data_IF_231889516079
#
_entry.id   IF_231889516079
#
_cell.length_a   1.000
_cell.length_b   1.000
_cell.length_c   1.000
_cell.angle_alpha   90.00
_cell.angle_beta   90.00
_cell.angle_gamma   90.00
#
_symmetry.space_group_name_H-M   'P 1'
#
loop_
_entity.id
_entity.type
_entity.pdbx_description
1 polymer ?
#
# COMPACT_ATOMS: atom_id res chain seq x y z
N UNK A 1 3.36 7.48 9.49
CA UNK A 1 3.20 6.69 10.58
C UNK A 1 4.17 6.02 10.71
N UNK A 2 5.32 5.79 9.64
CA UNK A 2 6.26 4.78 10.06
C UNK A 2 7.81 6.13 10.93
N UNK A 3 7.59 7.13 10.67
CA UNK A 3 8.69 7.59 10.84
C UNK A 3 8.09 8.18 12.86
N UNK A 4 6.30 7.96 13.07
CA UNK A 4 5.99 7.98 14.28
C UNK A 4 5.98 7.15 15.07
N UNK A 5 5.96 6.15 14.72
CA UNK A 5 7.00 4.35 14.66
C UNK A 5 8.12 4.17 15.20
N UNK A 6 8.96 5.06 14.47
CA UNK A 6 10.18 4.79 14.88
C UNK A 6 10.44 5.89 16.29
N UNK A 7 9.86 7.11 16.19
CA UNK A 7 10.00 7.92 16.88
C UNK A 7 9.44 7.63 18.42
N UNK A 8 8.14 6.90 18.12
CA UNK A 8 7.52 6.39 19.53
C UNK A 8 8.15 5.48 20.16
N UNK A 9 9.04 4.23 19.39
CA UNK A 9 9.85 2.90 19.90
C UNK A 9 10.89 3.55 20.73
N UNK A 10 11.19 4.62 20.28
CA UNK A 10 12.74 4.75 20.50
C UNK A 10 12.75 5.96 21.99
N UNK A 11 11.81 6.62 22.46
CA UNK A 11 11.61 7.10 23.02
C UNK A 11 10.84 7.07 24.08
N UNK A 12 9.64 5.68 24.36
CA UNK A 12 8.93 4.78 25.21
C UNK A 12 9.77 4.02 25.98
N UNK A 13 10.49 4.45 27.16
CA UNK A 13 11.08 3.43 28.18
C UNK A 13 10.84 2.00 28.23
N UNK A 14 9.33 1.70 28.05
CA UNK A 14 8.93 0.42 27.90
C UNK A 14 8.69 -0.31 26.93
N UNK A 15 9.19 0.34 25.92
CA UNK A 15 8.87 -0.16 24.89
C UNK A 15 9.81 -1.62 24.78
N UNK A 16 9.72 -2.54 24.03
CA UNK A 16 10.81 -3.95 23.78
C UNK A 16 10.09 -4.34 22.72
N UNK A 17 11.27 -5.60 22.35
CA UNK A 17 11.02 -6.32 21.00
C UNK A 17 10.73 -5.56 20.02
N UNK A 18 9.80 -6.41 18.72
CA UNK A 18 9.91 -6.05 17.81
C UNK A 18 8.43 -5.69 17.47
N UNK A 19 7.87 -4.88 17.08
CA UNK A 19 6.40 -4.05 16.91
C UNK A 19 6.08 -4.17 15.26
N UNK A 20 4.88 -4.71 14.69
CA UNK A 20 4.54 -4.25 13.35
C UNK A 20 3.37 -3.20 13.34
N UNK A 21 4.32 -2.56 12.24
CA UNK A 21 4.11 -1.33 11.81
C UNK A 21 2.78 -1.36 10.65
N UNK A 22 1.96 -2.21 10.59
CA UNK A 22 1.07 -2.45 9.48
C UNK A 22 -0.72 -1.64 10.03
N UNK A 23 -1.01 -0.65 9.35
CA UNK A 23 -1.84 0.14 9.39
C UNK A 23 -3.27 -0.66 8.93
N UNK A 24 -3.16 -1.17 7.51
CA UNK A 24 -4.47 -1.66 7.10
C UNK A 24 -4.18 -3.06 6.29
N UNK A 25 -5.10 -4.10 6.56
CA UNK A 25 -5.31 -5.29 6.10
C UNK A 25 -5.81 -5.23 4.33
N UNK A 26 -5.04 -4.70 3.20
CA UNK A 26 -5.75 -4.47 2.16
C UNK A 26 -5.17 -5.21 1.04
N UNK A 27 -5.59 -4.83 -0.26
CA UNK A 27 -5.11 -5.37 -1.47
C UNK A 27 -4.47 -4.37 -2.27
N UNK A 28 -4.40 -4.57 -3.59
CA UNK A 28 -3.59 -3.54 -4.11
C UNK A 28 -4.88 -3.12 -5.22
N UNK A 29 -6.00 -3.76 -5.73
CA UNK A 29 -7.14 -3.15 -6.02
C UNK A 29 -7.94 -2.31 -5.19
N UNK A 30 -8.15 -2.36 -3.95
CA UNK A 30 -8.72 -1.56 -2.74
C UNK A 30 -7.61 -0.16 -2.56
N UNK A 31 -6.68 -0.24 -2.64
CA UNK A 31 -5.74 0.32 -2.60
C UNK A 31 -5.42 1.71 -3.95
N UNK A 32 -5.74 0.98 -5.03
CA UNK A 32 -6.28 1.57 -6.18
C UNK A 32 -7.54 2.26 -6.36
N UNK A 33 -8.26 1.57 -6.26
CA UNK A 33 -9.57 2.39 -6.02
C UNK A 33 -10.25 3.41 -5.24
N UNK A 34 -9.00 3.44 -3.77
CA UNK A 34 -8.93 4.68 -2.96
C UNK A 34 -8.53 5.52 -3.81
N UNK A 35 -8.29 5.83 -5.13
CA UNK A 35 -7.33 6.98 -5.87
C UNK A 35 -8.88 7.62 -6.90
N UNK A 36 -9.76 6.60 -6.96
CA UNK A 36 -10.56 7.04 -8.05
C UNK A 36 -11.38 8.18 -8.17
N UNK A 37 -11.89 8.65 -6.63
CA UNK A 37 -12.67 9.97 -6.96
C UNK A 37 -11.76 11.13 -6.89
N UNK A 38 -10.20 11.11 -6.66
CA UNK A 38 -9.81 11.96 -6.74
C UNK A 38 -8.45 11.96 -8.19
N UNK A 39 -8.34 11.05 -8.46
CA UNK A 39 -6.91 11.04 -9.75
C UNK A 39 -7.87 9.99 -11.02
N UNK A 40 -8.60 9.51 -10.80
CA UNK A 40 -9.44 8.52 -11.33
C UNK A 40 -9.43 8.94 -13.28
N UNK A 41 -10.11 10.16 -13.26
CA UNK A 41 -9.85 10.96 -14.46
C UNK A 41 -8.67 11.52 -15.40
N UNK A 42 -7.90 11.65 -14.40
CA UNK A 42 -6.44 12.14 -14.63
C UNK A 42 -5.14 10.80 -15.19
N UNK A 43 -5.79 9.58 -14.28
CA UNK A 43 -4.72 8.36 -14.77
C UNK A 43 -5.45 7.01 -15.23
N UNK A 44 -4.25 6.48 -15.25
CA UNK A 44 -5.37 4.98 -15.79
C UNK A 44 -5.05 4.32 -14.62
N UNK A 45 -5.86 4.40 -13.55
CA UNK A 45 -6.10 3.89 -11.88
C UNK A 45 -7.02 2.00 -12.40
N UNK A 46 -6.46 1.17 -11.59
CA UNK A 46 -7.66 -0.44 -11.30
C UNK A 46 -8.96 0.12 -11.38
N UNK A 47 -10.03 -0.08 -11.95
CA UNK A 47 -11.26 -0.03 -11.89
C UNK A 47 -11.71 -1.46 -11.26
N UNK A 48 -11.56 -2.26 -11.55
CA UNK A 48 -11.80 -3.73 -11.80
C UNK A 48 -10.34 -5.17 -11.44
N UNK A 49 -10.55 -6.30 -10.75
CA UNK A 49 -9.58 -6.74 -9.92
C UNK A 49 -9.54 -7.63 -11.66
N UNK A 50 -8.48 -7.93 -12.05
CA UNK A 50 -7.87 -8.62 -13.52
C UNK A 50 -7.90 -9.98 -12.74
N UNK A 51 -8.59 -11.19 -13.33
CA UNK A 51 -8.30 -12.34 -12.79
C UNK A 51 -6.71 -12.55 -13.16
N UNK A 52 -6.46 -13.54 -11.93
CA UNK A 52 -5.16 -14.19 -11.88
C UNK A 52 -4.23 -14.98 -12.65
N UNK A 53 -5.34 -15.43 -13.82
CA UNK A 53 -4.57 -16.18 -15.07
C UNK A 53 -4.15 -15.13 -15.87
N UNK A 54 -5.59 -14.07 -16.01
CA UNK A 54 -4.83 -12.94 -17.22
C UNK A 54 -3.45 -12.34 -16.60
N UNK A 55 -3.42 -12.01 -15.21
CA UNK A 55 -2.28 -11.13 -14.97
C UNK A 55 -0.56 -11.85 -14.88
N UNK A 56 -1.38 -13.34 -14.75
CA UNK A 56 0.08 -14.13 -15.13
C UNK A 56 0.37 -14.09 -16.82
N UNK A 57 -0.36 -13.56 -17.40
CA UNK A 57 0.26 -14.04 -19.17
C UNK A 57 0.86 -12.77 -19.30
N UNK A 58 -0.58 -11.32 -19.00
CA UNK A 58 0.03 -9.95 -19.52
C UNK A 58 1.35 -9.32 -18.46
N UNK A 59 1.22 -9.70 -17.37
CA UNK A 59 1.92 -9.47 -16.66
C UNK A 59 3.17 -8.89 -17.00
N UNK A 60 4.29 -10.07 -17.09
CA UNK A 60 5.40 -10.37 -17.66
C UNK A 60 5.80 -9.72 -18.91
N UNK A 61 4.81 -9.24 -19.62
CA UNK A 61 5.17 -8.63 -21.00
C UNK A 61 4.88 -7.41 -20.67
N UNK A 62 4.22 -6.85 -19.88
CA UNK A 62 4.00 -5.27 -19.40
C UNK A 62 4.79 -4.83 -18.32
N UNK A 63 5.17 -5.74 -17.18
CA UNK A 63 6.54 -5.19 -16.78
C UNK A 63 7.62 -6.25 -16.03
N UNK A 64 8.66 -6.41 -16.24
CA UNK A 64 9.61 -7.11 -15.92
C UNK A 64 9.50 -7.27 -13.90
N UNK A 65 9.12 -6.94 -13.60
CA UNK A 65 8.48 -7.36 -12.21
C UNK A 65 7.46 -7.83 -11.78
N UNK A 66 6.25 -7.99 -12.92
CA UNK A 66 5.33 -8.75 -12.65
C UNK A 66 5.75 -10.52 -13.45
N UNK A 67 6.88 -10.76 -12.90
CA UNK A 67 6.90 -12.54 -12.98
C UNK A 67 5.67 -13.43 -12.84
N UNK A 68 5.69 -14.74 -13.44
CA UNK A 68 4.69 -15.69 -13.26
C UNK A 68 4.74 -15.76 -11.70
N UNK A 69 6.42 -15.98 -11.19
CA UNK A 69 6.09 -16.58 -9.91
C UNK A 69 5.82 -15.31 -8.74
N UNK A 70 5.86 -13.97 -9.26
CA UNK A 70 5.28 -13.09 -8.66
C UNK A 70 3.97 -12.73 -8.26
N UNK A 71 3.46 -13.10 -9.44
CA UNK A 71 2.10 -13.23 -9.16
C UNK A 71 1.52 -14.19 -8.63
N UNK A 72 1.69 -15.88 -8.57
CA UNK A 72 1.33 -16.80 -8.05
C UNK A 72 1.74 -16.63 -6.50
N UNK A 73 3.13 -15.95 -6.25
CA UNK A 73 3.12 -15.47 -4.42
C UNK A 73 2.53 -14.62 -3.67
N UNK A 74 2.19 -13.74 -4.43
CA UNK A 74 1.64 -12.23 -3.78
C UNK A 74 0.34 -11.79 -4.49
N UNK A 75 -0.10 -12.14 -5.36
CA UNK A 75 -1.76 -12.14 -6.25
C UNK A 75 -2.46 -12.95 -5.52
N UNK A 76 -3.90 -12.02 -4.79
CA UNK A 76 -4.71 -12.67 -4.27
C UNK A 76 -4.07 -13.59 -3.04
N UNK A 77 -3.34 -13.17 -2.16
CA UNK A 77 -3.19 -14.00 -1.06
C UNK A 77 -3.32 -13.28 -0.15
N UNK A 78 -4.29 -13.46 0.96
CA UNK A 78 -4.72 -12.53 2.13
C UNK A 78 -3.62 -12.56 3.27
N UNK A 79 -3.28 -11.37 3.44
CA UNK A 79 -2.22 -11.18 4.28
C UNK A 79 -2.63 -10.17 5.22
N UNK A 80 -2.56 -10.94 6.43
CA UNK A 80 -3.03 -9.98 8.10
C UNK A 80 -1.93 -10.18 8.47
N UNK A 81 -2.14 -8.79 9.16
CA UNK A 81 -0.64 -8.23 10.08
C UNK A 81 -1.71 -7.86 11.28
N UNK A 82 -1.46 -8.28 12.35
CA UNK A 82 -1.62 -7.91 13.85
C UNK A 82 -0.66 -6.74 14.59
N UNK A 83 -1.41 -5.55 14.62
CA UNK A 83 -0.86 -4.20 15.11
C UNK A 83 -1.00 -3.84 16.44
N UNK A 84 -1.97 -4.92 17.12
CA UNK A 84 -1.82 -4.67 18.56
C UNK A 84 -1.59 -4.35 19.11
N UNK A 85 0.04 -5.06 19.23
CA UNK A 85 1.20 -4.67 20.35
C UNK A 85 1.61 -3.18 19.83
N UNK A 86 1.33 -2.59 18.93
CA UNK A 86 2.21 -1.33 18.65
C UNK A 86 1.45 -0.22 18.89
N UNK A 87 -0.27 -0.28 18.73
CA UNK A 87 -1.49 0.57 19.60
C UNK A 87 -1.58 0.68 20.85
N UNK A 88 -0.72 -0.85 21.07
CA UNK A 88 -1.08 -0.76 23.08
C UNK A 88 -0.02 -0.52 24.13
N UNK A 89 1.00 -1.04 23.55
CA UNK A 89 2.48 -0.63 24.02
C UNK A 89 2.82 1.12 23.67
N UNK A 90 2.37 1.76 22.65
CA UNK A 90 3.05 2.58 21.35
C UNK A 90 2.31 3.84 21.90
N UNK A 91 1.03 3.76 21.86
CA UNK A 91 -0.87 4.54 21.63
C UNK A 91 -0.39 4.87 20.28
N UNK A 92 0.26 3.89 19.22
CA UNK A 92 0.17 4.55 18.13
C UNK A 92 -0.86 4.55 16.95
N UNK A 93 -1.70 5.53 16.72
CA UNK A 93 -2.76 5.78 15.91
C UNK A 93 -2.26 5.44 14.34
N UNK A 94 -3.18 4.83 13.47
CA UNK A 94 -2.53 4.90 12.02
C UNK A 94 -3.68 5.84 10.96
N UNK A 95 -3.28 6.89 9.73
CA UNK A 95 -3.78 7.32 9.48
C UNK A 95 -4.82 6.23 8.09
N UNK A 96 -5.90 7.49 7.79
CA UNK A 96 -7.15 6.59 6.89
C UNK A 96 -6.34 6.20 5.37
N UNK A 97 -6.44 5.13 5.17
CA UNK A 97 -5.87 4.29 4.13
C UNK A 97 -6.27 5.43 2.85
N UNK A 98 -7.10 6.13 3.00
CA UNK A 98 -7.40 7.26 1.98
C UNK A 98 -6.52 7.73 1.73
N UNK A 99 -6.13 8.96 2.93
CA UNK A 99 -5.45 9.94 3.42
C UNK A 99 -4.09 9.50 2.95
N UNK A 100 -3.35 8.24 3.14
CA UNK A 100 -1.81 7.68 2.70
C UNK A 100 -1.45 7.49 1.37
N UNK A 101 -3.15 7.29 0.75
CA UNK A 101 -2.67 7.19 -0.60
C UNK A 101 -2.90 8.08 -1.28
N UNK A 102 -3.69 8.95 -1.10
CA UNK A 102 -3.41 10.27 -1.91
C UNK A 102 -2.34 11.04 -1.58
N UNK A 103 -1.80 11.25 -0.74
CA UNK A 103 -0.55 12.22 -0.44
C UNK A 103 0.81 11.34 -1.08
N UNK A 104 0.41 9.81 -1.03
CA UNK A 104 1.47 9.05 -1.48
C UNK A 104 1.83 9.46 -2.79
N UNK A 105 0.28 9.33 -3.61
CA UNK A 105 0.15 9.56 -4.70
C UNK A 105 0.62 11.21 -5.69
N UNK A 106 0.40 12.11 -4.44
CA UNK A 106 0.45 13.31 -4.85
C UNK A 106 1.81 13.97 -5.06
N UNK A 107 2.85 13.14 -4.44
CA UNK A 107 4.02 13.28 -4.39
C UNK A 107 4.88 12.95 -5.26
N UNK A 108 3.89 11.29 -5.95
CA UNK A 108 4.53 10.99 -7.37
C UNK A 108 4.63 11.64 -8.55
N UNK A 109 3.46 12.31 -8.27
CA UNK A 109 3.28 13.65 -9.67
C UNK A 109 4.06 14.85 -9.29
N UNK A 110 4.31 15.20 -8.39
CA UNK A 110 4.78 16.63 -8.24
C UNK A 110 6.47 16.17 -8.24
N UNK A 111 7.10 14.88 -7.90
CA UNK A 111 8.40 14.26 -8.68
C UNK A 111 8.48 14.14 -9.96
N UNK A 112 7.12 14.40 -10.83
CA UNK A 112 7.07 13.77 -12.61
C UNK A 112 7.75 12.63 -12.47
N UNK A 113 7.53 11.67 -11.79
CA UNK A 113 7.50 9.93 -11.68
C UNK A 113 6.26 9.83 -12.85
N UNK A 114 4.70 10.44 -12.38
CA UNK A 114 3.55 9.98 -12.94
C UNK A 114 3.34 11.24 -13.65
N UNK A 115 2.89 10.96 -15.15
CA UNK A 115 2.19 11.51 -16.04
C UNK A 115 0.68 11.81 -16.25
N UNK A 116 -0.18 13.06 -16.49
CA UNK A 116 -1.30 12.52 -16.17
C UNK A 116 -1.73 12.06 -17.73
N UNK A 117 -2.46 11.31 -18.32
CA UNK A 117 -3.17 11.33 -19.48
C UNK A 117 -3.01 12.60 -20.69
N UNK A 118 -2.31 12.59 -21.48
CA UNK A 118 -2.61 13.94 -22.65
C UNK A 118 -3.94 13.65 -23.02
#
# INVERSE_FOLDING_TARGET
DVADAHYKAGYTPEAKGRYITSAHNTNFLEMGTTLLPKYGDKFPLPKNALPKWLLSIVGPMTNKLFTRKFVKNNVNIPFKADNSKIKKELGMTFRPMKETMEDSFQVLIDDGILKAKS
#
